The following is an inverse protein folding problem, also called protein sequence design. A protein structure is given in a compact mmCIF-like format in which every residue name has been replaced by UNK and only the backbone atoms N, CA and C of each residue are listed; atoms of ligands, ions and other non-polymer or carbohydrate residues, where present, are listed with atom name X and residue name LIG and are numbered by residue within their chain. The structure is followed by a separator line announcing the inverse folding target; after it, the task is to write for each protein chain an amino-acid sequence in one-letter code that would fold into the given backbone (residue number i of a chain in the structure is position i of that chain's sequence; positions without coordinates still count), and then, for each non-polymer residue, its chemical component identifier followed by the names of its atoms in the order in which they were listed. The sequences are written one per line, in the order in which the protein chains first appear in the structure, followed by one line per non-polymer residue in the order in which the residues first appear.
data_IF_906909411465
#
_entry.id   IF_906909411465
#
_cell.length_a   1.000
_cell.length_b   1.000
_cell.length_c   1.000
_cell.angle_alpha   90.00
_cell.angle_beta   90.00
_cell.angle_gamma   90.00
#
_symmetry.space_group_name_H-M   'P 1'
#
loop_
_entity.id
_entity.type
_entity.pdbx_description
1 polymer ?
#
# COMPACT_ATOMS: atom_id res chain seq x y z
N UNK A 1 -13.37 -58.80 -72.55
CA UNK A 1 -12.63 -59.18 -72.07
C UNK A 1 -12.14 -57.85 -71.52
N UNK A 2 -12.39 -57.11 -70.19
CA UNK A 2 -12.14 -55.82 -69.67
C UNK A 2 -12.59 -56.12 -68.08
N UNK A 3 -11.75 -56.76 -67.26
CA UNK A 3 -12.01 -56.95 -66.01
C UNK A 3 -10.76 -57.37 -65.53
N UNK A 4 -9.48 -56.70 -65.21
CA UNK A 4 -8.30 -56.95 -64.17
C UNK A 4 -7.42 -56.14 -64.37
N UNK A 5 -8.15 -54.27 -63.73
CA UNK A 5 -7.29 -53.26 -63.38
C UNK A 5 -7.96 -52.57 -62.51
N UNK A 6 -8.11 -53.22 -61.47
CA UNK A 6 -8.10 -52.98 -59.75
C UNK A 6 -6.90 -52.51 -59.18
N UNK A 7 -6.80 -51.49 -58.89
CA UNK A 7 -5.63 -50.80 -57.61
C UNK A 7 -4.42 -49.79 -58.12
N UNK A 8 -5.01 -48.42 -57.53
CA UNK A 8 -3.70 -47.71 -56.91
C UNK A 8 -4.00 -46.22 -57.51
N UNK A 9 -4.94 -45.84 -57.39
CA UNK A 9 -4.59 -44.53 -56.93
C UNK A 9 -5.97 -42.96 -56.06
N UNK A 10 -5.77 -43.94 -54.95
CA UNK A 10 -6.56 -42.98 -54.32
C UNK A 10 -5.65 -42.32 -53.04
N UNK A 11 -4.33 -41.79 -53.31
CA UNK A 11 -3.48 -40.88 -52.48
C UNK A 11 -4.37 -40.18 -50.87
N UNK A 12 -4.11 -41.23 -50.01
CA UNK A 12 -4.25 -41.05 -48.76
C UNK A 12 -3.83 -39.25 -48.36
N UNK A 13 -4.53 -38.23 -48.27
CA UNK A 13 -4.21 -36.67 -47.36
C UNK A 13 -3.88 -36.95 -46.15
N UNK A 14 -2.65 -37.17 -45.90
CA UNK A 14 -2.44 -37.11 -44.44
C UNK A 14 -2.45 -35.66 -43.79
N UNK A 15 -3.19 -35.74 -42.85
CA UNK A 15 -3.60 -34.43 -42.10
C UNK A 15 -1.45 -33.61 -41.63
N UNK A 16 -1.06 -32.43 -41.80
CA UNK A 16 -0.50 -31.96 -40.76
C UNK A 16 -0.23 -32.54 -39.33
N UNK A 17 1.59 -33.04 -38.92
CA UNK A 17 1.58 -33.23 -37.30
C UNK A 17 1.27 -31.63 -37.09
N UNK A 18 1.40 -31.97 -35.22
CA UNK A 18 1.26 -30.78 -34.17
C UNK A 18 2.12 -30.01 -34.26
N UNK A 19 2.60 -28.92 -34.57
CA UNK A 19 3.93 -27.97 -34.05
C UNK A 19 3.99 -28.02 -32.55
N UNK A 20 4.64 -28.86 -32.13
CA UNK A 20 5.32 -28.81 -30.79
C UNK A 20 5.93 -26.99 -30.27
N UNK A 21 4.81 -26.57 -29.51
CA UNK A 21 5.49 -25.23 -29.24
C UNK A 21 6.27 -25.89 -27.96
N UNK A 22 7.77 -24.87 -28.18
CA UNK A 22 8.77 -25.21 -27.19
C UNK A 22 8.04 -24.62 -25.78
N UNK A 23 8.63 -25.40 -24.99
CA UNK A 23 7.86 -24.92 -24.16
C UNK A 23 9.04 -23.61 -23.05
N UNK A 24 8.41 -22.41 -23.08
CA UNK A 24 9.19 -21.59 -22.28
C UNK A 24 9.88 -21.95 -21.00
N UNK A 25 11.28 -21.97 -21.01
CA UNK A 25 12.09 -22.24 -19.81
C UNK A 25 11.92 -21.07 -18.83
N UNK A 26 10.81 -21.19 -17.70
CA UNK A 26 10.95 -20.03 -16.48
C UNK A 26 12.48 -20.20 -16.34
N UNK A 27 13.14 -18.91 -16.28
CA UNK A 27 14.20 -18.60 -15.86
C UNK A 27 14.12 -18.25 -14.39
N UNK A 28 13.95 -19.19 -13.80
CA UNK A 28 14.05 -19.16 -12.39
C UNK A 28 14.83 -18.20 -11.81
N UNK A 29 14.87 -16.92 -11.16
CA UNK A 29 15.55 -16.25 -10.98
C UNK A 29 16.08 -16.45 -9.85
N UNK A 30 17.27 -16.53 -9.35
CA UNK A 30 18.16 -17.20 -8.00
C UNK A 30 17.42 -16.19 -6.82
N UNK A 31 16.72 -17.39 -6.11
CA UNK A 31 16.58 -16.65 -4.95
C UNK A 31 17.58 -16.33 -3.70
N UNK A 32 18.24 -15.19 -3.81
CA UNK A 32 20.04 -15.32 -3.08
C UNK A 32 19.69 -13.73 -2.79
N UNK A 33 19.18 -13.21 -1.33
CA UNK A 33 19.93 -12.22 -0.93
C UNK A 33 19.03 -11.72 0.25
N UNK A 34 18.35 -12.68 0.81
CA UNK A 34 18.03 -12.02 2.22
C UNK A 34 18.82 -12.36 3.47
N UNK A 35 20.02 -13.16 3.26
CA UNK A 35 20.95 -13.13 4.07
C UNK A 35 21.49 -12.17 4.44
N UNK A 36 22.54 -11.44 3.39
CA UNK A 36 23.56 -10.32 2.99
C UNK A 36 23.09 -9.49 3.17
N UNK A 37 22.02 -8.79 2.99
CA UNK A 37 21.16 -7.57 2.68
C UNK A 37 20.94 -7.64 4.75
N UNK A 38 20.48 -8.47 5.27
CA UNK A 38 20.18 -8.77 6.56
C UNK A 38 21.38 -8.46 7.84
N UNK A 39 22.44 -8.28 7.00
CA UNK A 39 23.65 -8.69 7.65
C UNK A 39 24.40 -7.29 7.56
N UNK A 40 24.00 -6.75 6.29
CA UNK A 40 24.60 -5.02 5.77
C UNK A 40 23.28 -4.35 6.76
N UNK A 41 21.86 -5.04 6.56
CA UNK A 41 21.04 -3.73 7.56
C UNK A 41 21.76 -3.35 8.93
N UNK A 42 22.01 -4.70 9.49
CA UNK A 42 22.33 -4.94 11.04
C UNK A 42 23.21 -4.06 11.31
N UNK A 43 24.21 -3.48 10.49
CA UNK A 43 25.77 -3.19 10.55
C UNK A 43 25.31 -2.12 10.40
N UNK A 44 24.55 -1.77 9.44
CA UNK A 44 24.19 0.24 9.80
C UNK A 44 23.79 0.07 10.74
N UNK A 45 22.73 -0.05 11.42
CA UNK A 45 21.83 0.31 12.47
C UNK A 45 22.80 0.14 13.47
N UNK A 46 23.81 -0.45 14.10
CA UNK A 46 24.63 -0.98 14.52
C UNK A 46 25.55 0.03 15.13
N UNK A 47 26.26 0.35 13.58
CA UNK A 47 27.03 1.92 13.41
C UNK A 47 26.21 3.32 13.82
N UNK A 48 25.27 3.24 13.04
CA UNK A 48 24.23 4.67 13.55
C UNK A 48 23.63 4.70 15.26
N UNK A 49 23.17 3.38 15.61
CA UNK A 49 23.28 3.36 17.10
C UNK A 49 24.43 3.66 18.54
N UNK A 50 25.85 3.19 17.46
CA UNK A 50 26.80 3.47 18.38
C UNK A 50 26.92 5.13 17.99
N UNK A 51 27.13 5.57 16.81
CA UNK A 51 27.22 7.23 16.40
C UNK A 51 26.23 8.35 17.37
N UNK A 52 25.19 7.08 17.59
CA UNK A 52 24.07 8.23 18.10
C UNK A 52 24.35 8.37 19.78
N UNK A 53 24.88 6.79 20.34
CA UNK A 53 24.96 6.84 21.70
C UNK A 53 26.44 7.87 22.15
N UNK A 54 27.56 7.53 21.61
CA UNK A 54 28.66 8.89 21.26
C UNK A 54 28.72 10.03 21.15
N UNK A 55 27.51 10.58 20.45
CA UNK A 55 26.88 11.59 20.54
C UNK A 55 26.45 12.08 21.28
N UNK A 56 25.26 11.60 22.19
CA UNK A 56 24.78 11.79 23.44
C UNK A 56 25.31 11.58 24.81
N UNK A 57 26.67 10.62 25.01
CA UNK A 57 26.81 10.96 26.27
C UNK A 57 28.60 11.19 26.16
N UNK A 58 29.43 10.86 25.02
CA UNK A 58 30.91 11.07 24.77
C UNK A 58 31.13 12.77 24.47
N UNK A 59 30.49 13.23 25.07
CA UNK A 59 30.74 15.01 24.97
C UNK A 59 31.89 15.93 24.02
N UNK A 60 31.20 15.23 23.00
CA UNK A 60 32.76 15.73 22.02
C UNK A 60 32.32 16.64 21.15
N UNK A 61 31.29 17.09 20.99
CA UNK A 61 30.93 18.59 20.92
C UNK A 61 29.11 18.73 21.34
N UNK A 62 29.07 20.27 21.49
CA UNK A 62 28.25 20.99 22.27
C UNK A 62 27.35 21.35 20.92
N UNK A 63 25.71 21.70 21.18
CA UNK A 63 24.68 22.66 20.07
C UNK A 63 25.35 23.84 19.48
N UNK A 64 26.45 24.42 20.67
CA UNK A 64 26.46 25.81 20.58
C UNK A 64 28.30 25.62 19.77
N UNK A 65 28.72 24.55 19.84
CA UNK A 65 29.97 24.42 18.97
C UNK A 65 29.84 24.80 17.69
N UNK A 66 30.77 25.03 16.85
CA UNK A 66 30.89 25.29 15.14
C UNK A 66 30.12 24.20 14.48
N UNK A 67 30.49 22.92 14.72
CA UNK A 67 29.82 21.79 14.45
C UNK A 67 28.54 21.43 14.66
N UNK A 68 27.96 21.52 15.88
CA UNK A 68 26.70 21.46 16.42
C UNK A 68 25.74 22.51 15.47
N UNK A 69 26.30 23.86 15.54
CA UNK A 69 25.78 25.16 14.81
C UNK A 69 25.53 24.40 13.34
N UNK A 70 26.28 24.11 12.68
CA UNK A 70 25.94 23.94 10.94
C UNK A 70 24.89 22.62 10.87
N UNK A 71 25.32 21.48 11.84
CA UNK A 71 23.99 20.62 11.77
C UNK A 71 22.82 21.04 11.74
N UNK A 72 22.80 21.89 12.84
CA UNK A 72 21.09 22.79 13.08
C UNK A 72 20.76 23.67 11.77
N UNK A 73 22.17 24.14 11.44
CA UNK A 73 22.02 25.21 10.22
C UNK A 73 21.02 24.23 8.65
N UNK A 74 22.32 22.87 8.63
CA UNK A 74 21.88 22.38 7.03
C UNK A 74 20.37 21.27 7.70
N UNK A 75 19.80 21.00 9.14
CA UNK A 75 19.28 20.17 9.00
C UNK A 75 18.08 20.96 9.12
N UNK A 76 17.81 22.38 9.59
CA UNK A 76 17.29 23.37 9.06
C UNK A 76 16.60 23.69 8.04
N UNK A 77 17.58 24.12 7.09
CA UNK A 77 17.39 24.43 5.53
C UNK A 77 17.20 22.68 4.71
N UNK A 78 17.43 21.74 5.36
CA UNK A 78 16.57 20.78 4.26
C UNK A 78 15.17 20.29 4.87
N UNK A 79 14.82 20.66 6.39
CA UNK A 79 13.34 20.91 6.54
C UNK A 79 12.71 21.87 5.84
N UNK A 80 13.13 23.19 5.60
CA UNK A 80 12.65 24.08 4.34
C UNK A 80 12.65 23.67 3.47
N UNK A 81 13.26 23.08 2.38
CA UNK A 81 13.13 22.64 1.73
C UNK A 81 12.16 21.38 1.48
N UNK A 82 11.57 20.87 2.44
CA UNK A 82 10.30 19.85 2.62
C UNK A 82 8.96 20.51 1.63
N UNK A 83 9.36 22.34 2.11
CA UNK A 83 7.83 22.64 1.88
C UNK A 83 7.58 22.99 0.11
N UNK A 84 8.67 23.17 -0.58
CA UNK A 84 8.80 22.69 -1.90
C UNK A 84 8.43 21.81 -2.97
N UNK A 85 7.71 20.70 -2.30
CA UNK A 85 7.08 19.54 -2.43
C UNK A 85 5.85 20.34 -2.97
N UNK A 86 4.87 20.53 -1.47
CA UNK A 86 3.52 20.80 -2.10
C UNK A 86 3.38 22.62 -2.33
N UNK A 87 4.74 23.20 -2.49
CA UNK A 87 4.71 24.38 -3.43
C UNK A 87 4.97 24.19 -4.83
N UNK A 88 5.63 23.12 -4.74
CA UNK A 88 5.35 22.57 -6.57
C UNK A 88 4.17 22.18 -7.20
N UNK A 89 3.41 21.43 -6.28
CA UNK A 89 1.90 21.33 -6.97
C UNK A 89 1.01 22.33 -6.58
N UNK A 90 1.18 23.37 -5.59
CA UNK A 90 0.32 24.28 -5.92
C UNK A 90 0.61 25.93 -6.67
N UNK A 91 1.83 26.23 -7.46
CA UNK A 91 2.65 26.88 -7.75
C UNK A 91 2.96 26.59 -9.62
N UNK A 92 2.15 27.16 -10.10
CA UNK A 92 1.66 26.73 -11.84
C UNK A 92 2.95 26.83 -12.38
N UNK A 93 3.72 27.25 -12.15
CA UNK A 93 5.02 27.53 -12.60
C UNK A 93 5.92 26.83 -12.17
N UNK A 94 6.56 25.98 -10.89
CA UNK A 94 7.28 25.02 -10.50
C UNK A 94 6.62 23.78 -11.05
N UNK A 95 5.11 23.56 -11.45
CA UNK A 95 4.73 22.54 -12.19
C UNK A 95 5.41 21.99 -13.53
N UNK A 96 6.35 22.91 -13.88
CA UNK A 96 7.29 22.49 -14.49
C UNK A 96 8.32 22.08 -14.49
N UNK A 97 8.58 22.19 -13.63
CA UNK A 97 10.30 21.10 -12.98
C UNK A 97 10.25 20.49 -13.10
N UNK A 98 10.03 18.99 -14.01
CA UNK A 98 10.66 17.69 -13.73
C UNK A 98 9.50 16.66 -13.05
N UNK A 99 9.29 15.57 -13.04
CA UNK A 99 8.42 14.88 -12.59
C UNK A 99 8.18 14.71 -11.10
N UNK A 100 6.90 14.42 -10.36
CA UNK A 100 6.54 14.86 -9.40
C UNK A 100 7.34 13.67 -8.61
N UNK A 101 7.03 12.29 -9.12
CA UNK A 101 7.79 11.36 -8.57
C UNK A 101 9.23 11.95 -7.78
N UNK A 102 10.27 12.75 -8.78
CA UNK A 102 11.26 12.69 -8.44
C UNK A 102 11.02 13.90 -6.59
N UNK A 103 10.73 14.97 -7.07
CA UNK A 103 10.09 15.80 -5.80
C UNK A 103 9.56 15.02 -4.36
N UNK A 104 8.66 14.09 -4.75
CA UNK A 104 8.42 13.15 -3.54
C UNK A 104 9.62 12.40 -3.01
N UNK A 105 10.12 11.86 -3.49
CA UNK A 105 11.38 10.84 -3.28
C UNK A 105 12.32 11.70 -2.39
N UNK A 106 12.48 13.24 -2.94
CA UNK A 106 13.54 14.31 -2.73
C UNK A 106 12.98 14.52 -1.01
N UNK A 107 11.78 14.82 -0.74
CA UNK A 107 10.53 14.87 0.40
C UNK A 107 11.20 14.03 1.08
N UNK A 108 11.22 12.54 0.80
CA UNK A 108 10.88 11.92 1.85
C UNK A 108 12.52 11.52 2.56
N UNK A 109 13.72 11.92 1.71
CA UNK A 109 14.69 11.60 1.91
C UNK A 109 15.22 12.72 2.55
N UNK A 110 15.01 13.85 2.61
CA UNK A 110 15.37 15.00 3.42
C UNK A 110 14.18 15.02 4.64
N UNK A 111 13.00 14.48 4.61
CA UNK A 111 11.99 14.14 5.62
C UNK A 111 12.66 13.25 7.17
N UNK A 112 13.52 12.85 6.71
CA UNK A 112 14.16 11.71 7.34
C UNK A 112 15.80 12.13 7.60
N UNK A 113 16.74 12.66 6.37
CA UNK A 113 18.16 13.15 6.98
C UNK A 113 18.18 14.90 7.66
N UNK A 114 16.56 15.35 7.56
CA UNK A 114 17.17 16.74 8.15
C UNK A 114 16.67 16.45 9.34
N UNK A 115 15.78 15.77 9.82
CA UNK A 115 15.28 15.23 11.29
C UNK A 115 16.61 14.69 11.97
N UNK A 116 17.08 13.93 11.62
CA UNK A 116 18.43 12.94 12.05
C UNK A 116 19.03 13.95 11.95
N UNK A 117 19.83 15.14 11.57
CA UNK A 117 20.78 16.30 11.71
C UNK A 117 20.36 17.29 12.71
N UNK A 118 18.97 17.23 12.67
CA UNK A 118 18.42 18.32 14.15
C UNK A 118 18.72 17.51 15.35
N UNK A 119 18.21 15.74 15.23
CA UNK A 119 18.72 15.49 16.61
C UNK A 119 20.08 15.26 16.81
N UNK A 120 21.16 15.14 15.50
CA UNK A 120 22.52 15.72 16.23
C UNK A 120 22.96 16.77 16.45
N UNK A 121 21.98 17.66 15.99
CA UNK A 121 22.60 18.79 16.37
C UNK A 121 22.32 19.26 18.40
N UNK A 122 20.92 18.61 18.67
CA UNK A 122 20.79 18.93 19.85
C UNK A 122 21.25 18.19 21.27
N UNK A 123 21.94 16.97 20.77
CA UNK A 123 23.16 15.94 20.88
C UNK A 123 22.00 14.74 21.72
N UNK A 124 20.41 14.91 21.39
CA UNK A 124 20.24 13.73 21.73
C UNK A 124 19.37 14.83 23.22
N UNK A 125 19.75 15.88 23.76
CA UNK A 125 19.10 16.60 25.06
C UNK A 125 18.20 17.52 24.83
N UNK A 126 17.49 17.72 25.69
CA UNK A 126 16.08 18.96 25.45
C UNK A 126 17.00 20.18 26.58
N UNK A 127 17.34 20.88 26.45
CA UNK A 127 17.61 22.05 27.22
C UNK A 127 16.75 23.22 27.57
N UNK A 128 15.87 23.03 27.05
CA UNK A 128 14.07 23.67 27.01
C UNK A 128 12.79 23.83 26.75
N UNK A 129 11.76 24.49 27.06
CA UNK A 129 10.41 23.73 26.59
C UNK A 129 10.17 24.15 25.26
N UNK A 130 10.84 25.30 24.35
CA UNK A 130 10.55 25.73 23.18
C UNK A 130 11.23 24.18 22.22
N UNK A 131 12.97 23.93 22.97
CA UNK A 131 13.24 23.14 22.39
C UNK A 131 12.60 21.60 22.27
N UNK A 132 12.20 21.35 22.98
CA UNK A 132 10.78 20.10 23.59
C UNK A 132 9.95 20.26 22.46
N UNK A 133 9.24 21.62 22.37
CA UNK A 133 8.18 21.65 21.12
C UNK A 133 8.24 21.32 20.06
N UNK A 134 9.84 21.72 19.29
CA UNK A 134 10.21 21.40 18.23
C UNK A 134 10.22 20.46 17.82
N UNK A 135 11.68 19.35 18.86
CA UNK A 135 11.14 18.50 18.85
C UNK A 135 10.55 17.20 18.48
N UNK A 136 9.60 17.56 19.63
CA UNK A 136 7.84 16.88 19.34
C UNK A 136 7.71 16.71 18.41
N UNK A 137 6.98 18.22 17.50
CA UNK A 137 6.53 18.15 16.34
C UNK A 137 7.27 17.58 15.21
N UNK A 138 8.34 17.95 15.22
CA UNK A 138 9.67 17.25 14.47
C UNK A 138 9.23 16.00 14.37
N UNK A 139 9.16 14.93 15.21
CA UNK A 139 9.23 13.45 15.29
C UNK A 139 7.70 13.32 14.76
N UNK A 140 7.04 13.87 15.20
CA UNK A 140 5.06 13.95 14.87
C UNK A 140 5.18 13.72 13.96
N UNK A 141 5.41 14.86 13.00
CA UNK A 141 5.68 15.18 11.56
C UNK A 141 6.59 13.82 10.85
N UNK A 142 7.83 13.37 11.16
CA UNK A 142 8.25 12.30 10.95
C UNK A 142 7.26 10.94 10.67
N UNK A 143 6.87 10.90 12.14
CA UNK A 143 5.94 9.35 12.25
C UNK A 143 4.45 9.38 11.51
N UNK A 144 4.04 10.47 11.42
CA UNK A 144 2.71 10.67 10.51
C UNK A 144 3.43 11.11 9.02
N UNK A 145 4.31 11.36 8.74
CA UNK A 145 5.06 11.30 7.30
C UNK A 145 5.01 9.51 6.46
N UNK A 146 5.69 8.83 7.93
CA UNK A 146 6.15 7.58 7.25
C UNK A 146 4.79 6.44 7.31
N UNK A 147 4.14 6.73 8.45
CA UNK A 147 2.37 6.62 8.44
C UNK A 147 1.87 7.04 6.81
N UNK A 148 1.81 8.41 6.24
CA UNK A 148 1.17 8.90 5.05
C UNK A 148 1.89 7.70 3.85
N UNK A 149 3.16 7.44 3.76
CA UNK A 149 3.98 6.96 2.98
C UNK A 149 3.18 5.07 2.93
N UNK A 150 3.18 5.01 4.27
CA UNK A 150 2.82 3.09 4.24
C UNK A 150 1.07 3.48 3.31
N UNK A 151 0.71 4.34 3.74
CA UNK A 151 -1.15 4.23 3.12
C UNK A 151 -0.91 4.89 1.68
N UNK A 152 0.11 5.65 1.17
CA UNK A 152 0.15 6.11 0.01
C UNK A 152 0.41 4.87 -0.99
N UNK A 153 1.45 4.31 -0.64
CA UNK A 153 2.18 3.11 -1.31
C UNK A 153 1.21 1.85 -1.43
N UNK A 154 0.39 1.65 -0.52
CA UNK A 154 -1.18 0.32 -0.55
C UNK A 154 -2.00 1.05 -1.68
N UNK A 155 -2.48 2.75 -1.35
CA UNK A 155 -3.56 3.15 -2.08
C UNK A 155 -2.77 2.80 -4.13
N UNK A 156 -1.88 3.76 -3.91
CA UNK A 156 -0.90 3.50 -5.09
C UNK A 156 -0.57 2.38 -5.99
N UNK A 157 0.04 1.40 -5.57
CA UNK A 157 0.41 -0.05 -6.27
C UNK A 157 -1.23 -0.65 -6.74
N UNK A 158 -2.27 -0.54 -5.61
CA UNK A 158 -3.36 -1.40 -5.33
C UNK A 158 -4.07 -0.60 -6.62
N UNK A 159 -4.47 0.35 -6.68
CA UNK A 159 -5.82 1.00 -6.49
C UNK A 159 -5.76 2.60 -7.12
N UNK A 160 -4.71 3.59 -7.59
CA UNK A 160 -5.07 4.69 -7.93
C UNK A 160 -5.39 4.94 -8.64
N UNK A 161 -4.69 4.07 -10.14
CA UNK A 161 -5.56 3.92 -11.62
C UNK A 161 -6.86 4.01 -11.52
N UNK A 162 -7.67 3.03 -10.21
CA UNK A 162 -8.89 3.06 -10.55
C UNK A 162 -9.97 4.57 -9.76
N UNK A 163 -9.38 5.81 -9.16
CA UNK A 163 -10.09 6.43 -9.21
C UNK A 163 -11.27 7.19 -9.87
N UNK A 164 -10.61 7.52 -11.17
CA UNK A 164 -11.87 7.71 -12.41
C UNK A 164 -12.30 6.65 -12.86
N UNK A 165 -11.93 5.00 -12.13
CA UNK A 165 -12.31 3.67 -12.93
C UNK A 165 -13.34 3.36 -11.47
N UNK A 166 -13.73 3.76 -10.77
CA UNK A 166 -14.39 3.59 -9.43
C UNK A 166 -15.32 3.82 -9.04
N UNK A 167 -16.06 4.85 -9.99
CA UNK A 167 -17.55 4.68 -10.22
C UNK A 167 -17.95 3.71 -11.05
N UNK A 168 -17.18 3.25 -12.18
CA UNK A 168 -17.09 2.46 -13.05
C UNK A 168 -16.80 0.99 -12.09
N UNK A 169 -15.96 0.67 -11.27
CA UNK A 169 -15.86 -0.37 -10.85
C UNK A 169 -17.14 -1.36 -9.83
N UNK A 170 -17.24 -0.07 -9.06
CA UNK A 170 -18.70 -0.30 -8.30
C UNK A 170 -20.19 -0.52 -9.27
N UNK A 171 -20.25 0.16 -10.03
CA UNK A 171 -21.04 0.21 -11.33
C UNK A 171 -20.87 -1.08 -11.47
N UNK A 172 -20.10 -1.52 -12.56
CA UNK A 172 -19.72 -3.19 -12.86
C UNK A 172 -19.88 -4.18 -11.96
N UNK A 173 -19.26 -3.62 -10.70
CA UNK A 173 -19.94 -4.47 -9.36
C UNK A 173 -20.73 -4.82 -9.09
N UNK A 174 -21.88 -3.63 -9.43
CA UNK A 174 -23.23 -3.69 -9.26
C UNK A 174 -23.67 -4.52 -9.89
N UNK A 175 -23.24 -3.98 -11.17
CA UNK A 175 -24.11 -5.48 -12.22
C UNK A 175 -23.49 -7.08 -12.24
N UNK A 176 -22.18 -7.10 -11.95
CA UNK A 176 -21.81 -8.51 -11.65
C UNK A 176 -22.56 -8.94 -10.44
N UNK A 177 -22.83 -8.01 -9.55
CA UNK A 177 -23.48 -8.34 -8.23
C UNK A 177 -24.71 -9.47 -8.21
N UNK A 178 -25.52 -8.70 -9.28
CA UNK A 178 -26.83 -9.51 -9.54
C UNK A 178 -26.73 -10.58 -10.24
N UNK A 179 -26.06 -10.72 -11.75
CA UNK A 179 -25.52 -11.87 -11.79
C UNK A 179 -25.16 -12.88 -10.96
N UNK A 180 -24.13 -12.52 -10.31
CA UNK A 180 -23.95 -13.77 -9.27
C UNK A 180 -25.04 -13.94 -8.03
N UNK A 181 -25.77 -13.27 -7.92
CA UNK A 181 -27.07 -13.33 -6.89
C UNK A 181 -28.01 -14.07 -7.82
N UNK A 182 -28.10 -13.72 -8.91
CA UNK A 182 -29.08 -14.64 -9.79
C UNK A 182 -28.68 -16.19 -9.99
N UNK A 183 -27.47 -16.40 -10.27
CA UNK A 183 -26.86 -17.94 -10.52
C UNK A 183 -26.64 -17.86 -9.32
N UNK A 184 -26.83 -17.76 -8.22
CA UNK A 184 -26.68 -18.14 -6.50
C UNK A 184 -28.38 -18.76 -6.14
N UNK A 185 -29.01 -18.01 -6.68
CA UNK A 185 -30.30 -18.44 -5.90
C UNK A 185 -30.47 -19.76 -5.69
N UNK A 186 -30.29 -20.66 -6.23
CA UNK A 186 -30.47 -22.00 -5.87
C UNK A 186 -29.84 -22.56 -4.72
N UNK A 187 -29.01 -21.74 -4.00
CA UNK A 187 -28.08 -21.69 -2.93
C UNK A 187 -28.62 -20.32 -1.73
N UNK A 188 -29.65 -20.60 -1.15
CA UNK A 188 -30.20 -19.30 -0.59
C UNK A 188 -29.33 -18.94 0.73
N UNK A 189 -28.61 -20.10 1.39
CA UNK A 189 -27.62 -19.74 2.45
C UNK A 189 -27.03 -19.13 1.99
N UNK A 190 -25.82 -19.46 0.69
CA UNK A 190 -24.47 -18.76 0.36
C UNK A 190 -25.12 -17.19 -0.49
N UNK A 191 -26.08 -17.19 -0.84
CA UNK A 191 -26.25 -15.75 -1.25
C UNK A 191 -26.81 -14.69 0.27
N UNK A 192 -27.35 -15.31 1.67
CA UNK A 192 -27.64 -14.57 2.16
C UNK A 192 -26.47 -14.28 3.31
N UNK A 193 -25.43 -15.34 2.84
CA UNK A 193 -23.91 -14.66 3.61
C UNK A 193 -23.15 -13.73 2.86
N UNK A 194 -23.35 -13.82 1.35
CA UNK A 194 -22.72 -12.78 0.51
C UNK A 194 -23.51 -11.40 0.65
N UNK A 195 -24.29 -10.93 0.71
CA UNK A 195 -25.42 -10.24 1.33
C UNK A 195 -24.77 -9.52 2.62
N UNK A 196 -24.99 -10.56 3.75
CA UNK A 196 -24.76 -9.97 5.23
C UNK A 196 -23.00 -8.92 5.03
N UNK A 197 -21.91 -9.56 4.29
CA UNK A 197 -20.59 -9.55 4.05
C UNK A 197 -20.75 -8.43 3.12
N UNK A 198 -21.39 -7.98 2.29
CA UNK A 198 -21.80 -6.72 1.00
C UNK A 198 -22.44 -5.57 2.40
N UNK A 199 -23.28 -6.22 3.11
CA UNK A 199 -24.17 -4.85 4.01
C UNK A 199 -22.91 -4.73 5.13
N UNK A 200 -22.36 -5.36 5.59
CA UNK A 200 -21.41 -5.13 6.71
C UNK A 200 -20.08 -4.43 6.50
N UNK A 201 -19.79 -4.49 5.01
CA UNK A 201 -18.23 -3.56 4.61
C UNK A 201 -19.12 -2.16 3.81
N UNK A 202 -20.68 -2.18 3.97
CA UNK A 202 -20.63 -1.15 3.06
C UNK A 202 -21.11 0.45 4.42
N UNK A 203 -21.94 -0.75 5.46
CA UNK A 203 -21.98 0.35 6.76
C UNK A 203 -20.76 0.34 7.60
N UNK A 204 -19.68 1.38 7.46
CA UNK A 204 -18.07 1.27 7.86
C UNK A 204 -18.24 2.34 8.75
N UNK A 205 -19.20 1.92 10.24
CA UNK A 205 -18.66 2.32 11.77
C UNK A 205 -18.64 4.07 11.76
N UNK A 206 -18.44 4.50 12.42
CA UNK A 206 -18.06 5.48 12.94
C UNK A 206 -16.63 6.42 13.34
N UNK A 207 -15.79 5.50 13.83
CA UNK A 207 -14.77 5.10 14.82
C UNK A 207 -13.41 4.36 14.17
N UNK A 208 -12.33 5.21 14.43
CA UNK A 208 -10.88 4.86 13.47
C UNK A 208 -10.02 3.74 13.84
N UNK A 209 -10.39 3.30 15.41
CA UNK A 209 -10.00 2.07 15.98
C UNK A 209 -10.56 1.02 15.32
N UNK A 210 -12.00 0.91 15.32
CA UNK A 210 -12.41 -0.33 14.70
C UNK A 210 -12.41 -0.32 13.06
N UNK A 211 -11.98 0.86 12.37
CA UNK A 211 -11.27 0.56 10.92
C UNK A 211 -10.29 -0.43 10.72
N UNK A 212 -8.85 -0.10 11.35
CA UNK A 212 -8.13 -0.47 11.75
C UNK A 212 -7.96 -2.00 12.01
N UNK A 213 -9.21 -2.35 13.27
CA UNK A 213 -9.60 -3.90 13.44
C UNK A 213 -10.13 -4.24 12.56
N UNK A 214 -11.23 -3.98 11.46
CA UNK A 214 -12.24 -4.03 10.82
C UNK A 214 -11.36 -4.05 9.47
N UNK A 215 -9.86 -3.65 8.87
CA UNK A 215 -9.25 -3.86 8.09
C UNK A 215 -8.89 -5.44 8.18
N UNK A 216 -8.25 -5.73 9.38
CA UNK A 216 -7.74 -6.77 9.83
C UNK A 216 -8.44 -8.26 9.53
N UNK A 217 -9.97 -8.26 10.17
CA UNK A 217 -11.00 -8.93 10.70
C UNK A 217 -11.48 -8.85 9.10
N UNK A 218 -11.78 -8.26 8.13
CA UNK A 218 -12.31 -8.42 6.83
C UNK A 218 -11.42 -9.40 6.12
N UNK A 219 -10.00 -9.50 6.42
CA UNK A 219 -9.62 -10.36 5.26
C UNK A 219 -10.18 -11.90 6.02
N UNK A 220 -10.04 -11.60 7.38
CA UNK A 220 -9.85 -13.29 7.88
C UNK A 220 -11.54 -13.53 7.63
N UNK A 221 -12.21 -13.09 7.74
CA UNK A 221 -13.98 -12.75 7.79
C UNK A 221 -14.51 -13.84 6.37
N UNK A 222 -13.33 -13.00 5.29
CA UNK A 222 -13.62 -13.38 3.73
C UNK A 222 -12.75 -14.84 3.72
N UNK A 223 -11.91 -15.06 4.20
CA UNK A 223 -11.52 -16.46 4.29
C UNK A 223 -12.15 -17.23 4.99
N UNK A 224 -12.86 -17.33 5.98
CA UNK A 224 -14.15 -18.18 6.82
C UNK A 224 -15.39 -17.86 5.46
N UNK A 225 -15.73 -17.29 5.43
CA UNK A 225 -16.87 -17.13 4.10
C UNK A 225 -16.54 -17.93 2.99
N UNK A 226 -15.97 -17.74 2.48
CA UNK A 226 -15.21 -18.43 1.30
C UNK A 226 -15.00 -20.07 1.66
N UNK A 227 -14.49 -20.23 2.70
CA UNK A 227 -14.44 -21.72 3.01
C UNK A 227 -15.83 -22.19 3.56
N UNK A 228 -16.35 -21.51 4.00
CA UNK A 228 -18.04 -21.78 4.15
C UNK A 228 -19.07 -21.62 3.32
N UNK A 229 -18.86 -21.11 2.23
CA UNK A 229 -19.50 -21.43 0.80
C UNK A 229 -19.17 -22.07 -0.16
N UNK A 230 -17.40 -22.04 -0.08
CA UNK A 230 -17.09 -23.61 -0.58
C UNK A 230 -17.28 -25.14 -0.29
N UNK A 231 -17.92 -24.86 1.26
CA UNK A 231 -18.52 -26.56 1.94
C UNK A 231 -19.81 -26.52 1.25
N UNK A 232 -20.13 -25.01 1.69
CA UNK A 232 -22.41 -25.57 0.74
C UNK A 232 -22.21 -25.70 -0.19
N UNK A 233 -21.81 -25.05 -1.15
CA UNK A 233 -21.97 -25.22 -2.64
C UNK A 233 -21.25 -26.86 -3.31
N UNK A 234 -20.01 -27.69 -2.49
CA UNK A 234 -19.74 -28.72 -3.31
C UNK A 234 -21.02 -29.63 -2.21
N UNK A 235 -21.39 -29.02 -1.35
CA UNK A 235 -22.66 -30.18 -0.44
C UNK A 235 -23.65 -30.37 -1.66
N UNK A 236 -24.78 -29.19 -1.95
CA UNK A 236 -25.39 -28.67 -2.98
C UNK A 236 -24.97 -29.44 -4.17
N UNK A 237 -24.23 -29.21 -5.04
CA UNK A 237 -23.59 -29.63 -6.43
C UNK A 237 -23.10 -31.04 -6.40
N UNK A 238 -23.25 -31.54 -5.47
CA UNK A 238 -22.64 -33.24 -5.07
C UNK A 238 -23.96 -33.92 -5.37
N UNK A 239 -25.12 -33.00 -4.74
CA UNK A 239 -26.46 -33.44 -4.61
C UNK A 239 -27.65 -33.95 -5.86
N UNK A 240 -26.96 -32.59 -6.18
CA UNK A 240 -28.19 -31.87 -7.47
C UNK A 240 -26.62 -31.77 -8.71
N UNK A 241 -27.32 -31.83 -9.59
CA UNK A 241 -26.10 -31.56 -11.18
C UNK A 241 -27.21 -30.06 -11.67
N UNK A 242 -26.86 -28.98 -10.93
CA UNK A 242 -27.51 -27.61 -11.97
C UNK A 242 -26.78 -27.17 -13.34
N UNK A 243 -27.68 -27.51 -14.50
CA UNK A 243 -27.47 -26.77 -15.77
C UNK A 243 -26.56 -25.32 -16.06
N UNK A 244 -27.03 -24.57 -15.23
CA UNK A 244 -25.90 -23.65 -15.49
C UNK A 244 -24.59 -23.51 -14.75
N UNK A 245 -24.04 -24.62 -14.00
CA UNK A 245 -22.82 -25.10 -13.42
C UNK A 245 -22.23 -26.17 -14.05
N UNK A 246 -22.00 -26.24 -15.01
CA UNK A 246 -21.28 -27.59 -16.30
C UNK A 246 -20.51 -28.10 -15.68
N UNK A 247 -19.19 -26.76 -15.10
CA UNK A 247 -18.07 -27.16 -14.34
C UNK A 247 -18.55 -27.61 -12.81
N UNK A 248 -19.37 -27.80 -12.42
CA UNK A 248 -19.63 -28.27 -11.04
C UNK A 248 -19.46 -27.34 -10.01
N UNK A 249 -19.30 -27.95 -8.73
CA UNK A 249 -19.02 -26.82 -7.86
C UNK A 249 -18.06 -26.02 -7.47
N UNK A 250 -17.02 -26.13 -8.27
CA UNK A 250 -15.50 -25.50 -8.94
C UNK A 250 -15.88 -24.09 -9.13
N UNK A 251 -16.79 -24.03 -10.11
CA UNK A 251 -17.09 -22.39 -10.84
C UNK A 251 -17.94 -21.78 -10.01
N UNK A 252 -18.86 -22.69 -9.27
CA UNK A 252 -19.78 -22.02 -8.38
C UNK A 252 -18.92 -20.91 -7.57
N UNK A 253 -17.75 -21.90 -6.66
CA UNK A 253 -17.02 -21.37 -5.53
C UNK A 253 -16.09 -20.57 -6.47
N UNK A 254 -15.53 -20.56 -7.70
CA UNK A 254 -14.58 -19.23 -7.98
C UNK A 254 -15.60 -18.02 -8.36
N UNK A 255 -16.88 -18.14 -8.44
CA UNK A 255 -17.79 -17.20 -8.82
C UNK A 255 -18.23 -16.59 -7.33
N UNK A 256 -18.15 -17.30 -6.47
CA UNK A 256 -18.47 -16.77 -4.70
C UNK A 256 -17.69 -15.74 -4.49
N UNK A 257 -16.14 -16.63 -4.21
CA UNK A 257 -14.67 -16.33 -4.38
C UNK A 257 -14.65 -14.62 -4.61
N UNK A 258 -15.11 -14.91 -6.03
CA UNK A 258 -14.56 -13.62 -6.66
C UNK A 258 -15.62 -12.32 -6.27
N UNK A 259 -16.84 -13.00 -5.82
CA UNK A 259 -17.86 -11.80 -5.66
C UNK A 259 -17.21 -11.58 -3.80
N UNK A 260 -16.82 -12.22 -3.14
CA UNK A 260 -16.17 -11.70 -1.92
C UNK A 260 -14.99 -11.07 -1.99
N UNK A 261 -13.98 -11.23 -3.02
CA UNK A 261 -12.40 -10.42 -3.35
C UNK A 261 -12.86 -9.23 -3.73
N UNK A 262 -13.88 -8.76 -4.75
CA UNK A 262 -13.82 -7.97 -5.34
C UNK A 262 -14.98 -6.96 -4.14
N UNK A 263 -15.81 -7.09 -3.16
CA UNK A 263 -16.75 -6.70 -2.25
C UNK A 263 -15.96 -6.09 -1.32
N UNK A 264 -14.92 -7.27 -0.77
CA UNK A 264 -13.49 -6.46 0.25
C UNK A 264 -12.23 -5.12 -0.98
N UNK A 265 -12.24 -5.38 -1.98
CA UNK A 265 -11.70 -4.35 -2.60
C UNK A 265 -12.70 -3.23 -2.75
N UNK A 266 -13.97 -2.87 -2.88
CA UNK A 266 -14.37 -1.73 -2.85
C UNK A 266 -14.64 -1.04 -1.42
N UNK A 267 -14.60 -2.21 -0.55
CA UNK A 267 -14.42 -1.67 0.97
C UNK A 267 -13.72 -1.35 1.49
N UNK A 268 -12.38 -1.83 1.02
CA UNK A 268 -10.67 -1.45 1.32
C UNK A 268 -11.08 -0.27 0.65
N UNK A 269 -11.18 0.39 -0.29
CA UNK A 269 -10.96 1.84 -0.90
C UNK A 269 -11.62 2.56 -0.07
N UNK A 270 -12.36 2.33 0.38
CA UNK A 270 -13.65 3.74 1.26
C UNK A 270 -12.78 3.44 2.40
N UNK A 271 -12.06 2.94 2.91
CA UNK A 271 -11.45 2.78 4.28
C UNK A 271 -10.11 3.96 4.22
N UNK A 272 -8.97 3.39 2.74
CA UNK A 272 -7.99 4.23 2.65
C UNK A 272 -8.25 6.26 2.40
N UNK A 273 -9.70 6.34 1.21
CA UNK A 273 -9.57 7.55 1.60
C UNK A 273 -9.94 8.31 2.59
N UNK A 274 -10.55 7.85 3.84
CA UNK A 274 -11.33 8.05 4.90
C UNK A 274 -9.70 8.78 5.83
N UNK A 275 -8.68 7.11 5.47
CA UNK A 275 -7.26 7.08 6.20
C UNK A 275 -6.64 8.42 5.64
N UNK A 276 -6.53 8.90 4.26
CA UNK A 276 -5.56 9.42 3.60
C UNK A 276 -6.59 11.02 3.72
N UNK A 277 -8.11 11.38 4.28
CA UNK A 277 -8.28 12.65 4.41
C UNK A 277 -7.56 13.13 5.99
N UNK A 278 -7.98 11.75 6.91
CA UNK A 278 -7.53 12.27 8.17
C UNK A 278 -6.11 12.20 8.56
N UNK A 279 -5.03 11.57 7.72
CA UNK A 279 -3.79 11.96 7.67
C UNK A 279 -3.56 13.40 7.39
N UNK A 280 -4.04 13.55 6.21
CA UNK A 280 -3.95 15.19 6.15
C UNK A 280 -4.38 16.18 6.79
N UNK A 281 -5.79 15.70 7.84
CA UNK A 281 -6.00 16.77 8.99
C UNK A 281 -5.42 16.67 9.91
N UNK A 282 -3.92 15.74 9.92
CA UNK A 282 -2.90 15.44 11.37
C UNK A 282 -2.07 15.83 10.80
N UNK A 283 -1.46 16.22 10.03
CA UNK A 283 0.14 15.98 9.35
C UNK A 283 -0.03 17.58 9.06
N UNK A 284 -0.52 17.97 8.16
CA UNK A 284 -0.70 19.28 7.91
C UNK A 284 -0.47 20.28 9.41
N UNK A 285 -1.47 20.57 10.64
CA UNK A 285 -1.01 21.35 11.36
C UNK A 285 -0.30 20.68 11.97
N UNK A 286 0.51 20.04 12.12
CA UNK A 286 2.05 19.60 12.85
C UNK A 286 2.96 20.01 12.26
N UNK A 287 3.24 20.54 10.96
CA UNK A 287 4.01 20.91 10.05
C UNK A 287 3.83 22.23 10.42
N UNK A 288 3.09 23.03 10.69
CA UNK A 288 2.58 24.48 11.31
C UNK A 288 3.36 24.56 12.56
N UNK A 289 2.89 23.83 13.32
CA UNK A 289 3.44 23.78 14.49
C UNK A 289 5.11 23.67 14.89
N UNK A 290 5.63 22.60 14.44
CA UNK A 290 7.43 22.91 13.97
C UNK A 290 7.70 23.73 13.35
N UNK A 291 7.37 24.36 11.99
CA UNK A 291 7.85 25.76 11.66
C UNK A 291 7.60 26.83 12.36
N UNK A 292 6.21 26.85 13.29
CA UNK A 292 6.61 28.21 14.46
C UNK A 292 7.73 27.97 15.63
N UNK A 293 7.27 27.06 15.99
CA UNK A 293 8.30 26.25 16.93
C UNK A 293 9.73 26.29 16.96
N UNK A 294 10.38 25.98 15.82
CA UNK A 294 11.69 26.56 14.77
C UNK A 294 11.86 27.93 15.03
N UNK A 295 11.35 28.67 14.39
CA UNK A 295 11.22 29.92 14.51
C UNK A 295 11.39 30.61 15.98
N UNK A 296 11.36 30.06 16.34
CA UNK A 296 10.54 30.38 17.89
C UNK A 296 12.26 30.18 18.54
N UNK A 297 12.51 28.91 18.69
CA UNK A 297 13.57 28.40 18.66
C UNK A 297 14.82 29.06 18.27
N UNK A 298 14.96 29.68 17.09
CA UNK A 298 15.97 30.23 16.41
C UNK A 298 15.98 31.55 17.17
N UNK A 299 14.99 32.26 17.30
CA UNK A 299 15.20 33.65 17.74
C UNK A 299 15.75 33.72 19.20
N UNK A 300 15.13 32.77 19.98
CA UNK A 300 15.48 32.47 21.27
C UNK A 300 17.38 32.37 21.56
N UNK A 301 17.62 31.34 20.70
CA UNK A 301 19.08 31.55 20.66
C UNK A 301 19.45 32.60 20.58
N UNK A 302 19.30 33.55 19.44
CA UNK A 302 20.02 34.54 19.32
C UNK A 302 19.98 35.75 20.19
N UNK A 303 18.72 35.33 20.88
CA UNK A 303 18.47 36.78 22.20
C UNK A 303 19.22 36.46 23.30
N UNK A 304 19.55 35.14 24.01
CA UNK A 304 20.05 34.92 24.85
C UNK A 304 21.13 33.65 24.76
#
# INVERSE_FOLDING_TARGET
MLSAELIQSEKSTTAPPPSRVPARRVKELPSSSSGLGQFGSAFTLSVLGWAAYEAAYGKYYTPRSNFGFYLGVVGTLMMLLLLAYPLRKHVQWMQRWGALKHWFRVHMIMGIVGPLLVLFHSTFQIRSTNAAVALFSMLGVVISGIIGRFVYTKIHYGLYGSRATLGKIQEEFAGRSNDAKSRLHFAPRVEQWLQSFERESTQLARSFISHLFNFLTLGIRRGILEFRCARELRRILKAERHPEFRGGASEAIQLASSYLRECQRVAQFSTYERFFSLWHVLHIPLIYILAASTVFHIIAVYMY
#
